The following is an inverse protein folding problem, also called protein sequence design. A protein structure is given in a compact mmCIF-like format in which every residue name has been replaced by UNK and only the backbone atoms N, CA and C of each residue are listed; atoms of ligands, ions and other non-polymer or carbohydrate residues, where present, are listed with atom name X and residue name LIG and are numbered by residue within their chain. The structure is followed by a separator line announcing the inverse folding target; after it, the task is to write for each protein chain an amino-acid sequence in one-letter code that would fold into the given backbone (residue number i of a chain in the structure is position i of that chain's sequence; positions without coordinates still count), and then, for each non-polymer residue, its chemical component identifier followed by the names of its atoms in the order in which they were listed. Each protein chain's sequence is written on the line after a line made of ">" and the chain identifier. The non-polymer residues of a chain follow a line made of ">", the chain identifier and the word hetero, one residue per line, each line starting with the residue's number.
data_IF_958292188669
#
_entry.id   IF_958292188669
#
_cell.length_a   1.000
_cell.length_b   1.000
_cell.length_c   1.000
_cell.angle_alpha   90.00
_cell.angle_beta   90.00
_cell.angle_gamma   90.00
#
_symmetry.space_group_name_H-M   'P 1'
#
loop_
_entity.id
_entity.type
_entity.pdbx_description
1 polymer ?
#
# COMPACT_ATOMS: atom_id res chain seq x y z
N UNK A 1 -1.46 -11.11 -17.74
CA UNK A 1 -2.36 -9.87 -17.21
C UNK A 1 -1.86 -9.57 -15.62
N UNK A 2 -1.72 -7.66 -15.70
CA UNK A 2 -1.31 -7.04 -14.74
C UNK A 2 -2.20 -7.52 -13.53
N UNK A 3 -1.31 -7.68 -11.97
CA UNK A 3 -2.46 -7.85 -10.92
C UNK A 3 -2.44 -6.04 -10.11
N UNK A 4 -3.60 -5.90 -10.20
CA UNK A 4 -3.81 -4.45 -9.60
C UNK A 4 -4.03 -4.53 -8.31
N UNK A 5 -3.28 -3.90 -7.23
CA UNK A 5 -2.82 -4.40 -5.94
C UNK A 5 -3.10 -3.02 -5.10
N UNK A 6 -3.59 -2.97 -3.96
CA UNK A 6 -4.05 -1.53 -3.41
C UNK A 6 -4.05 -1.95 -1.86
N UNK A 7 -2.52 -1.42 -1.38
CA UNK A 7 -1.91 -1.45 0.11
C UNK A 7 -2.66 -0.40 0.79
N UNK A 8 -3.31 -0.90 1.83
CA UNK A 8 -3.87 0.10 2.95
C UNK A 8 -3.38 -0.03 4.20
N UNK A 9 -4.03 0.86 5.19
CA UNK A 9 -3.24 0.69 6.42
C UNK A 9 -2.82 2.20 7.38
N UNK A 10 -3.30 2.25 8.75
CA UNK A 10 -3.10 3.27 8.82
C UNK A 10 -2.03 4.36 8.89
N UNK A 11 -2.16 5.96 9.43
CA UNK A 11 -1.08 6.54 8.71
C UNK A 11 0.11 6.24 9.57
N UNK A 12 1.47 6.91 9.49
CA UNK A 12 2.62 6.02 10.24
C UNK A 12 3.24 4.79 10.54
N UNK A 13 2.33 3.91 9.60
CA UNK A 13 2.32 2.18 9.92
C UNK A 13 3.34 2.02 9.60
N UNK A 14 4.26 2.52 8.34
CA UNK A 14 5.09 2.32 7.77
C UNK A 14 4.33 1.66 5.81
N UNK A 15 3.12 2.11 5.76
CA UNK A 15 2.73 1.41 4.25
C UNK A 15 3.53 1.65 3.15
N UNK A 16 4.03 3.08 2.72
CA UNK A 16 4.45 3.97 2.00
C UNK A 16 6.08 2.98 1.62
N UNK A 17 7.10 2.85 3.09
CA UNK A 17 8.33 2.09 3.09
C UNK A 17 8.09 0.71 2.65
N UNK A 18 6.88 -0.56 3.32
CA UNK A 18 6.49 -1.76 3.22
C UNK A 18 6.14 -1.70 1.41
N UNK A 19 5.65 -0.59 0.87
CA UNK A 19 5.11 -0.93 -0.70
C UNK A 19 6.60 -0.77 -1.49
N UNK A 20 6.90 0.09 -1.34
CA UNK A 20 8.58 0.56 -2.29
C UNK A 20 9.44 -0.68 -1.89
N UNK A 21 10.00 -1.04 -0.70
CA UNK A 21 10.59 -2.26 -0.88
C UNK A 21 9.81 -3.29 -1.03
N UNK A 22 9.20 -3.50 -0.82
CA UNK A 22 8.21 -5.09 -2.25
C UNK A 22 8.31 -4.82 -3.19
N UNK A 23 8.00 -3.56 -3.96
CA UNK A 23 8.06 -2.56 -5.17
C UNK A 23 9.59 -3.13 -6.24
N UNK A 24 10.73 -2.46 -4.93
CA UNK A 24 12.39 -3.02 -5.33
C UNK A 24 12.53 -4.20 -5.01
N UNK A 25 11.36 -5.10 -4.26
CA UNK A 25 12.08 -6.95 -3.78
C UNK A 25 11.23 -7.67 -4.95
N UNK A 26 10.07 -7.16 -5.77
CA UNK A 26 9.57 -7.84 -6.93
C UNK A 26 10.37 -7.71 -8.08
N UNK A 27 10.89 -6.76 -8.19
CA UNK A 27 11.63 -6.20 -9.38
C UNK A 27 12.98 -6.50 -9.47
N UNK A 28 13.72 -6.59 -8.44
CA UNK A 28 14.96 -6.89 -8.12
C UNK A 28 15.01 -8.44 -7.98
N UNK A 29 14.68 -9.09 -7.21
CA UNK A 29 14.56 -10.25 -6.65
C UNK A 29 13.83 -11.88 -7.72
N UNK A 30 12.95 -11.11 -8.62
CA UNK A 30 11.84 -11.56 -9.39
C UNK A 30 11.72 -11.66 -10.58
N UNK A 31 12.44 -10.79 -10.56
CA UNK A 31 12.36 -9.91 -12.02
C UNK A 31 11.03 -9.28 -12.42
N UNK A 32 10.28 -8.60 -12.07
CA UNK A 32 8.48 -8.24 -11.91
C UNK A 32 8.77 -6.91 -12.80
N UNK A 33 7.62 -6.49 -13.80
CA UNK A 33 7.75 -5.48 -14.49
C UNK A 33 6.68 -4.74 -13.02
N UNK A 34 6.56 -3.73 -12.59
CA UNK A 34 5.85 -2.88 -11.37
C UNK A 34 6.11 -1.38 -12.09
N UNK A 35 4.59 -0.89 -11.35
CA UNK A 35 4.30 0.15 -11.14
C UNK A 35 3.77 0.65 -10.06
N UNK A 36 4.02 2.12 -9.17
CA UNK A 36 3.43 2.50 -8.28
C UNK A 36 2.61 3.72 -8.71
N UNK A 37 1.41 3.80 -8.23
CA UNK A 37 0.87 5.09 -8.57
C UNK A 37 0.81 5.37 -6.98
N UNK A 38 1.36 6.10 -6.30
CA UNK A 38 0.79 6.65 -4.78
C UNK A 38 -0.46 7.83 -5.02
N UNK A 39 -1.14 7.20 -4.03
CA UNK A 39 -2.76 7.80 -3.77
C UNK A 39 -2.88 8.45 -2.61
N UNK A 40 -1.76 8.94 -2.03
CA UNK A 40 -1.67 9.53 -0.49
C UNK A 40 -1.69 10.80 -0.79
N UNK A 41 -2.02 11.80 -0.35
CA UNK A 41 -1.55 13.40 -0.50
C UNK A 41 -0.57 13.71 -0.20
N UNK A 42 0.43 13.25 0.64
CA UNK A 42 1.70 13.81 1.12
C UNK A 42 3.01 13.78 0.01
N UNK A 43 2.32 12.75 -1.22
CA UNK A 43 3.20 12.60 -2.42
C UNK A 43 4.90 11.80 -2.06
N UNK A 44 5.00 11.18 -1.16
CA UNK A 44 6.04 10.85 -0.99
C UNK A 44 6.49 8.79 -0.99
N UNK A 45 4.80 8.48 -1.85
CA UNK A 45 4.79 7.14 -2.20
C UNK A 45 5.93 6.41 -2.99
N UNK A 46 6.46 7.13 -3.64
CA UNK A 46 7.69 6.96 -4.71
C UNK A 46 8.99 7.06 -4.65
N UNK A 47 9.54 7.99 -3.32
CA UNK A 47 10.17 8.39 -3.04
C UNK A 47 11.83 7.95 -2.73
N UNK A 48 11.42 6.64 -2.11
CA UNK A 48 12.67 6.38 -2.04
C UNK A 48 13.39 5.14 -3.56
N UNK A 49 12.07 4.61 -4.55
CA UNK A 49 12.60 4.36 -5.74
C UNK A 49 12.90 5.14 -6.27
N UNK A 50 12.52 6.64 -6.53
CA UNK A 50 13.09 7.30 -7.55
C UNK A 50 14.32 8.04 -6.90
N UNK A 51 15.21 7.64 -5.80
CA UNK A 51 16.66 8.15 -5.05
C UNK A 51 16.00 9.64 -4.23
N UNK A 52 15.07 9.66 -4.08
CA UNK A 52 14.23 11.34 -3.53
C UNK A 52 14.33 12.45 -4.31
N UNK A 53 14.21 12.17 -5.83
CA UNK A 53 14.00 12.94 -6.53
C UNK A 53 12.66 13.62 -6.22
N UNK A 54 12.44 14.64 -6.24
CA UNK A 54 10.79 14.98 -6.34
C UNK A 54 10.02 14.91 -7.84
N UNK A 55 8.65 14.18 -7.41
CA UNK A 55 8.01 13.86 -8.76
C UNK A 55 7.04 14.95 -8.87
N UNK A 56 6.89 15.52 -10.36
CA UNK A 56 5.22 16.39 -10.37
C UNK A 56 4.30 15.45 -9.96
N UNK A 57 3.46 15.79 -9.43
CA UNK A 57 2.07 15.32 -8.97
C UNK A 57 1.40 15.24 -10.34
N UNK A 58 0.09 14.37 -10.35
CA UNK A 58 -0.89 14.60 -11.42
C UNK A 58 -1.85 16.36 -11.27
N UNK A 59 -2.20 16.11 -9.92
CA UNK A 59 -3.06 17.27 -9.72
C UNK A 59 -2.28 18.44 -9.31
N UNK A 60 -1.15 18.74 -9.51
CA UNK A 60 -0.58 20.12 -9.22
C UNK A 60 0.04 20.29 -11.31
N UNK A 61 0.48 19.51 -11.76
CA UNK A 61 0.44 19.41 -13.49
C UNK A 61 -0.97 20.13 -14.14
N UNK A 62 -1.68 19.50 -13.00
CA UNK A 62 -3.40 19.67 -13.68
C UNK A 62 -3.58 21.13 -13.91
N UNK A 63 -3.19 21.55 -12.24
CA UNK A 63 -3.71 22.86 -10.98
C UNK A 63 -2.66 23.95 -12.51
N UNK A 64 -1.59 23.37 -12.59
CA UNK A 64 -0.67 24.40 -13.43
C UNK A 64 -0.85 24.85 -14.69
N UNK A 65 -1.36 23.83 -15.00
CA UNK A 65 -0.92 23.48 -16.45
C UNK A 65 -1.59 23.61 -17.42
N UNK A 66 -3.10 22.60 -16.98
CA UNK A 66 -4.37 22.12 -17.81
C UNK A 66 -4.06 20.32 -17.44
N UNK A 67 -5.16 20.05 -18.13
CA UNK A 67 -5.28 18.86 -18.58
C UNK A 67 -4.46 18.29 -19.67
N UNK A 68 -4.80 18.74 -20.53
CA UNK A 68 -3.53 18.72 -21.95
C UNK A 68 -2.40 18.37 -21.55
N UNK A 69 -1.79 19.26 -20.17
CA UNK A 69 -0.11 18.97 -19.78
C UNK A 69 -0.14 17.73 -19.32
N UNK A 70 -0.76 17.26 -18.78
CA UNK A 70 -0.75 15.91 -17.82
C UNK A 70 -0.67 14.36 -19.10
N UNK A 71 1.04 14.59 -19.44
CA UNK A 71 1.44 13.40 -20.14
C UNK A 71 1.95 12.20 -19.02
N UNK A 72 2.04 11.37 -19.82
CA UNK A 72 2.70 9.91 -19.12
C UNK A 72 4.36 10.31 -19.20
N UNK A 73 5.27 10.94 -20.04
CA UNK A 73 6.08 11.28 -20.16
C UNK A 73 6.89 12.42 -19.00
N UNK A 74 5.37 13.01 -18.53
CA UNK A 74 5.73 14.08 -17.63
C UNK A 74 6.05 13.43 -16.41
N UNK A 75 4.49 13.16 -15.48
CA UNK A 75 4.22 12.87 -14.58
C UNK A 75 4.57 11.16 -14.38
N UNK A 76 5.02 10.36 -14.97
CA UNK A 76 5.87 9.24 -14.87
C UNK A 76 7.19 9.16 -14.79
N UNK A 77 7.92 8.56 -13.74
CA UNK A 77 9.25 9.01 -13.77
C UNK A 77 9.68 7.37 -13.32
N UNK A 78 10.71 6.57 -13.85
CA UNK A 78 11.43 5.57 -13.76
C UNK A 78 12.30 5.46 -12.89
N UNK A 79 12.59 4.49 -11.99
CA UNK A 79 13.76 4.91 -10.71
C UNK A 79 14.15 3.18 -10.57
N UNK A 80 14.71 2.87 -9.73
CA UNK A 80 15.03 1.38 -9.29
C UNK A 80 14.58 0.65 -9.95
N UNK A 81 15.55 -0.07 -10.70
CA UNK A 81 15.02 -1.69 -11.78
C UNK A 81 14.18 -1.26 -12.56
N UNK A 82 13.64 -0.61 -12.62
CA UNK A 82 12.79 0.21 -14.14
C UNK A 82 11.44 0.44 -13.72
N UNK A 83 10.81 0.02 -11.91
CA UNK A 83 9.83 0.57 -11.59
C UNK A 83 9.04 1.83 -11.69
N UNK A 84 8.44 2.02 -12.24
CA UNK A 84 7.55 3.23 -13.06
C UNK A 84 6.57 3.86 -11.63
N UNK A 85 6.38 5.33 -11.92
CA UNK A 85 6.53 5.86 -10.52
C UNK A 85 5.57 7.15 -10.82
N UNK A 86 3.95 7.34 -10.16
CA UNK A 86 3.53 8.27 -10.17
C UNK A 86 2.56 9.00 -8.74
N UNK A 87 2.93 10.40 -8.58
CA UNK A 87 2.43 10.71 -7.70
C UNK A 87 0.52 11.12 -8.06
N UNK A 88 -0.37 10.99 -7.65
CA UNK A 88 -1.52 11.35 -7.58
C UNK A 88 -1.60 12.73 -7.32
N UNK A 89 -0.94 13.54 -5.94
CA UNK A 89 -0.85 14.75 -5.71
C UNK A 89 -2.22 14.82 -4.59
N UNK A 90 -2.12 15.64 -3.89
CA UNK A 90 -3.12 16.26 -2.91
C UNK A 90 -3.57 17.58 -3.23
N UNK A 91 -4.72 18.20 -3.05
CA UNK A 91 -5.48 19.61 -3.38
C UNK A 91 -4.30 20.76 -1.89
N UNK A 92 -4.66 21.76 -1.98
CA UNK A 92 -3.67 22.65 -1.33
C UNK A 92 -4.15 22.26 0.44
N UNK A 93 -3.28 22.47 1.21
CA UNK A 93 -3.21 21.65 2.79
C UNK A 93 -4.47 22.87 2.67
N UNK A 94 -5.65 22.01 3.33
CA UNK A 94 -6.76 23.13 3.86
C UNK A 94 -8.35 23.49 2.83
N UNK A 95 -7.40 22.97 2.05
CA UNK A 95 -8.99 22.90 0.67
C UNK A 95 -9.04 21.62 0.24
N UNK A 96 -10.23 21.74 -0.50
CA UNK A 96 -10.66 20.70 -2.02
C UNK A 96 -11.07 19.31 -1.03
N UNK A 97 -10.55 18.17 -1.64
CA UNK A 97 -10.96 16.54 -1.50
C UNK A 97 -9.75 16.38 -1.47
N UNK A 98 -8.94 15.58 -1.15
CA UNK A 98 -7.84 14.50 -1.71
C UNK A 98 -8.18 13.20 -1.62
N UNK A 99 -9.48 12.84 -1.87
CA UNK A 99 -10.12 11.35 -2.44
C UNK A 99 -10.49 11.64 -3.72
N UNK A 100 -11.21 12.70 -4.15
CA UNK A 100 -11.20 13.18 -5.28
C UNK A 100 -10.56 13.39 -6.02
N UNK A 101 -9.09 14.30 -5.94
CA UNK A 101 -7.84 14.69 -6.47
C UNK A 101 -7.05 12.77 -6.58
N UNK A 102 -7.19 11.87 -5.85
CA UNK A 102 -6.85 10.10 -6.39
C UNK A 102 -7.64 9.60 -7.01
N UNK A 103 -8.95 10.37 -7.68
CA UNK A 103 -10.15 9.41 -8.55
C UNK A 103 -9.48 10.28 -9.93
N UNK A 104 -9.69 11.32 -9.85
CA UNK A 104 -8.80 12.17 -11.11
C UNK A 104 -7.29 11.53 -11.53
N UNK A 105 -6.76 11.60 -10.62
CA UNK A 105 -5.04 11.33 -10.87
C UNK A 105 -5.29 9.95 -11.95
N UNK A 106 -6.11 8.70 -11.04
CA UNK A 106 -6.27 7.52 -11.60
C UNK A 106 -6.54 7.56 -12.98
N UNK A 107 -8.21 8.19 -13.10
CA UNK A 107 -8.57 8.17 -15.07
C UNK A 107 -7.80 8.84 -15.22
N UNK A 108 -7.14 9.92 -15.38
CA UNK A 108 -6.39 10.50 -16.30
C UNK A 108 -5.07 9.51 -16.65
N UNK A 109 -4.18 8.93 -15.49
CA UNK A 109 -3.53 7.89 -15.94
C UNK A 109 -4.15 6.78 -16.56
N UNK A 110 -5.60 6.66 -16.82
CA UNK A 110 -5.97 5.45 -17.45
C UNK A 110 -6.26 5.85 -18.98
N UNK A 111 -6.54 6.87 -19.08
CA UNK A 111 -6.86 8.11 -20.53
C UNK A 111 -5.86 7.72 -21.10
N UNK A 112 -4.74 8.29 -20.69
CA UNK A 112 -3.37 8.62 -20.94
C UNK A 112 -2.55 6.76 -21.04
N UNK A 113 -3.20 5.48 -21.11
CA UNK A 113 -2.65 4.40 -21.30
C UNK A 113 -1.36 4.13 -20.50
N UNK A 114 -1.12 5.22 -19.38
CA UNK A 114 0.77 5.18 -18.31
C UNK A 114 0.54 3.52 -17.89
N UNK A 115 -0.64 2.35 -17.64
CA UNK A 115 -0.39 1.68 -17.18
C UNK A 115 -0.71 0.36 -18.12
N UNK A 116 0.61 0.08 -19.09
CA UNK A 116 0.66 -0.67 -19.89
C UNK A 116 1.00 -2.32 -19.35
N UNK A 117 0.70 -3.17 -20.84
CA UNK A 117 0.03 -4.44 -21.02
C UNK A 117 1.28 -5.03 -20.33
N UNK A 118 2.35 -4.62 -20.06
CA UNK A 118 3.40 -5.29 -20.02
C UNK A 118 3.91 -5.52 -18.50
N UNK A 119 3.67 -4.87 -17.85
CA UNK A 119 3.34 -4.92 -16.42
C UNK A 119 2.88 -6.13 -15.47
N UNK A 120 3.69 -7.01 -14.76
CA UNK A 120 3.29 -8.12 -13.80
C UNK A 120 2.51 -7.16 -12.77
N UNK A 121 2.53 -5.91 -11.99
CA UNK A 121 2.00 -5.46 -10.46
C UNK A 121 1.75 -4.20 -11.33
N UNK A 122 0.43 -3.81 -10.46
CA UNK A 122 0.12 -1.96 -10.16
C UNK A 122 0.01 -2.25 -8.83
N UNK A 123 0.66 -1.23 -8.20
CA UNK A 123 0.43 -1.32 -6.73
C UNK A 123 -0.03 0.54 -6.64
N UNK A 124 -0.90 0.23 -5.76
CA UNK A 124 -2.06 1.49 -5.59
C UNK A 124 -1.59 1.87 -3.78
N UNK A 125 -0.61 3.00 -3.24
CA UNK A 125 -0.53 3.37 -1.99
C UNK A 125 -1.53 3.99 -1.57
N UNK A 126 -2.27 3.52 -0.60
CA UNK A 126 -3.89 4.53 -0.77
C UNK A 126 -3.61 4.66 0.55
N UNK A 127 -3.88 6.34 0.73
CA UNK A 127 -4.11 6.46 2.47
C UNK A 127 -5.33 5.68 3.34
N UNK A 128 -5.10 5.13 4.51
CA UNK A 128 -5.89 3.63 4.91
C UNK A 128 -6.72 4.77 6.06
N UNK A 129 -6.29 6.02 6.61
CA UNK A 129 -7.05 6.61 8.25
C UNK A 129 -8.43 6.67 7.58
N UNK A 130 -8.60 7.42 6.31
CA UNK A 130 -10.00 7.75 6.21
C UNK A 130 -10.59 6.92 4.99
N UNK A 131 -11.54 5.91 5.14
CA UNK A 131 -12.26 4.85 4.00
C UNK A 131 -13.69 6.22 3.72
N UNK A 132 -13.09 7.69 3.31
CA UNK A 132 -14.28 8.28 2.88
C UNK A 132 -14.79 7.80 0.86
N UNK A 133 -15.67 8.32 0.51
CA UNK A 133 -16.17 8.23 -0.79
C UNK A 133 -14.90 8.17 -2.04
N UNK A 134 -13.56 8.65 -1.94
CA UNK A 134 -12.41 9.31 -2.66
C UNK A 134 -11.65 8.01 -2.61
N UNK A 135 -11.13 7.84 -1.33
CA UNK A 135 -10.08 6.72 -0.99
C UNK A 135 -10.76 5.22 -1.24
N UNK A 136 -11.86 4.96 -0.95
CA UNK A 136 -12.41 3.93 -1.43
C UNK A 136 -13.00 3.66 -2.64
N UNK A 137 -12.25 4.83 -3.30
CA UNK A 137 -12.51 4.45 -5.05
C UNK A 137 -11.97 3.16 -5.60
N UNK A 138 -10.65 2.93 -5.61
CA UNK A 138 -9.70 1.87 -6.40
C UNK A 138 -10.21 0.48 -5.59
N UNK A 139 -11.08 0.51 -4.52
CA UNK A 139 -11.81 -0.85 -3.79
C UNK A 139 -13.32 -0.80 -4.72
N UNK A 140 -14.26 0.62 -4.41
CA UNK A 140 -15.29 0.50 -4.92
C UNK A 140 -15.44 0.52 -6.74
N UNK A 141 -14.54 1.03 -7.38
CA UNK A 141 -14.66 1.07 -8.83
C UNK A 141 -13.73 -0.08 -9.24
N UNK A 142 -13.42 -0.84 -8.58
CA UNK A 142 -12.55 -2.02 -9.01
C UNK A 142 -11.18 -2.37 -9.93
N UNK A 143 -10.61 -0.89 -9.78
CA UNK A 143 -9.55 -0.32 -9.92
C UNK A 143 -8.37 -1.76 -9.53
N UNK A 144 -8.59 -2.09 -8.23
CA UNK A 144 -7.88 -3.02 -7.78
C UNK A 144 -8.40 -4.01 -7.71
N UNK A 145 -8.08 -5.25 -7.53
CA UNK A 145 -8.67 -6.42 -7.31
C UNK A 145 -8.05 -6.89 -5.76
N UNK A 146 -7.12 -6.83 -5.98
CA UNK A 146 -6.44 -7.06 -4.84
C UNK A 146 -5.81 -6.25 -3.55
N UNK A 147 -6.22 -6.58 -2.67
CA UNK A 147 -6.14 -5.42 -1.53
C UNK A 147 -5.31 -6.43 -0.47
N UNK A 148 -4.10 -5.54 0.25
CA UNK A 148 -3.16 -5.78 1.27
C UNK A 148 -3.38 -4.51 2.55
N UNK A 149 -3.34 -4.85 3.68
CA UNK A 149 -3.38 -3.98 4.60
C UNK A 149 -2.04 -4.15 5.34
N UNK A 150 -1.38 -2.79 6.00
CA UNK A 150 -0.44 -3.24 6.62
C UNK A 150 -1.10 -2.18 8.35
N UNK A 151 -0.36 -3.27 9.08
CA UNK A 151 -1.23 -3.33 10.74
C UNK A 151 0.04 -3.73 11.43
N UNK A 152 -0.19 -3.67 12.60
CA UNK A 152 1.14 -3.67 14.36
C UNK A 152 -0.03 -4.19 15.22
N UNK A 153 0.65 -4.70 16.11
CA UNK A 153 0.14 -4.86 17.26
C UNK A 153 -0.63 -3.86 18.18
N UNK A 154 -0.70 -2.70 17.32
CA UNK A 154 -0.87 -1.43 17.94
C UNK A 154 -2.77 -1.22 17.87
N UNK A 155 -3.05 -1.54 19.01
CA UNK A 155 -4.49 -1.03 18.87
C UNK A 155 -5.05 -0.24 18.13
N UNK A 156 -4.96 0.87 17.42
CA UNK A 156 -5.82 1.92 16.46
C UNK A 156 -4.84 1.81 14.80
N UNK A 157 -4.12 0.28 15.03
CA UNK A 157 -3.69 -0.06 13.52
C UNK A 157 -4.65 -1.17 13.03
N UNK A 158 -4.76 -2.10 14.23
CA UNK A 158 -5.79 -3.06 14.06
C UNK A 158 -7.34 -2.60 14.05
N UNK A 159 -7.82 -1.23 14.61
CA UNK A 159 -9.33 -0.40 14.13
C UNK A 159 -9.26 -0.07 13.00
N UNK A 160 -7.85 0.20 12.55
CA UNK A 160 -7.85 1.14 11.29
C UNK A 160 -8.00 -0.35 9.81
N UNK A 161 -7.10 -1.06 10.35
CA UNK A 161 -7.18 -2.52 9.32
C UNK A 161 -9.24 -3.15 9.49
N UNK A 162 -9.91 -3.32 10.97
CA UNK A 162 -10.84 -3.67 10.58
C UNK A 162 -12.11 -2.80 9.75
N UNK A 163 -11.71 -1.70 10.06
CA UNK A 163 -12.92 -0.33 9.42
C UNK A 163 -12.52 -0.41 7.95
N UNK A 164 -11.23 -0.88 7.32
CA UNK A 164 -10.32 -1.22 6.02
C UNK A 164 -11.52 -2.08 5.29
N UNK A 165 -11.32 -3.38 6.07
CA UNK A 165 -12.40 -4.72 5.97
C UNK A 165 -13.50 -4.56 5.68
N UNK A 166 -14.22 -3.31 6.58
CA UNK A 166 -15.80 -2.98 6.30
C UNK A 166 -16.11 -2.34 5.16
N UNK A 167 -15.34 -1.68 4.45
CA UNK A 167 -14.70 -0.82 3.13
C UNK A 167 -15.26 -2.36 2.13
N UNK A 168 -14.08 -2.96 2.17
CA UNK A 168 -13.71 -3.75 1.65
C UNK A 168 -15.37 -4.85 1.45
N UNK A 169 -16.21 -5.24 2.45
CA UNK A 169 -16.80 -6.45 2.39
C UNK A 169 -18.18 -5.71 1.63
N UNK A 170 -17.99 -4.24 2.02
CA UNK A 170 -19.71 -3.71 0.97
C UNK A 170 -19.11 -3.57 -0.14
N UNK A 171 -18.46 -3.53 -0.98
CA UNK A 171 -17.78 -3.75 -2.40
C UNK A 171 -17.66 -4.66 -3.13
N UNK A 172 -17.38 -5.71 -2.17
CA UNK A 172 -16.37 -6.88 -2.82
C UNK A 172 -17.29 -7.35 -3.60
N UNK A 173 -18.35 -8.00 -3.18
CA UNK A 173 -19.35 -8.51 -4.28
C UNK A 173 -19.70 -7.64 -5.84
N UNK A 174 -19.97 -6.11 -5.90
CA UNK A 174 -20.01 -5.41 -6.89
C UNK A 174 -18.65 -5.34 -7.59
N UNK A 175 -17.33 -4.86 -6.98
CA UNK A 175 -16.46 -4.58 -8.21
C UNK A 175 -15.87 -5.65 -7.79
N UNK A 176 -15.98 -7.06 -7.22
CA UNK A 176 -14.65 -8.04 -7.63
C UNK A 176 -13.41 -8.32 -6.27
N UNK A 177 -13.58 -6.98 -5.65
CA UNK A 177 -12.11 -7.35 -4.80
C UNK A 177 -11.96 -8.12 -3.69
N UNK A 178 -10.79 -8.02 -3.94
CA UNK A 178 -10.78 -8.91 -2.08
C UNK A 178 -9.70 -8.85 -1.67
N UNK A 179 -9.73 -9.09 -0.75
CA UNK A 179 -8.27 -8.84 0.53
C UNK A 179 -7.38 -10.77 0.37
N UNK A 180 -6.13 -10.37 -0.24
CA UNK A 180 -5.00 -11.07 -0.10
C UNK A 180 -4.31 -11.27 1.50
N UNK A 181 -4.75 -10.18 2.27
CA UNK A 181 -3.62 -10.63 3.40
C UNK A 181 -3.62 -9.12 4.87
N UNK A 182 -2.86 -9.46 5.48
CA UNK A 182 -2.28 -7.94 6.38
C UNK A 182 -0.65 -8.60 5.83
N UNK A 183 -0.22 -7.79 6.55
CA UNK A 183 1.05 -7.61 6.48
C UNK A 183 1.42 -6.85 7.60
N UNK A 184 1.62 -7.72 8.03
CA UNK A 184 2.43 -6.89 9.75
C UNK A 184 3.97 -6.07 9.71
N UNK A 185 3.80 -4.62 9.89
CA UNK A 185 4.91 -4.00 10.45
C UNK A 185 5.03 -4.43 11.59
N UNK A 186 6.30 -4.46 12.42
CA UNK A 186 6.38 -4.83 13.90
C UNK A 186 6.78 -3.31 14.16
N UNK A 187 6.39 -2.92 15.06
CA UNK A 187 6.08 -2.00 16.23
C UNK A 187 7.08 -2.34 17.49
N UNK A 188 7.74 -3.98 17.47
CA UNK A 188 7.99 -4.94 18.82
C UNK A 188 6.97 -4.49 19.56
N UNK A 189 5.39 -4.56 19.87
CA UNK A 189 4.81 -5.13 20.77
C UNK A 189 4.71 -6.39 21.01
N UNK A 190 4.51 -6.55 22.90
CA UNK A 190 4.71 -8.03 23.26
C UNK A 190 3.40 -8.74 22.56
N UNK A 191 3.54 -10.01 21.98
CA UNK A 191 2.73 -11.33 21.74
C UNK A 191 2.04 -10.77 20.03
N UNK A 192 2.89 -9.40 19.37
CA UNK A 192 2.60 -9.31 18.24
C UNK A 192 2.03 -9.82 17.11
N UNK A 193 2.77 -10.94 17.39
CA UNK A 193 3.02 -11.92 15.64
C UNK A 193 1.30 -12.83 16.18
N UNK A 194 1.17 -13.27 17.41
CA UNK A 194 0.17 -13.95 17.79
C UNK A 194 -1.09 -12.90 17.78
N UNK A 195 -1.05 -11.85 17.96
CA UNK A 195 -2.34 -11.23 17.96
C UNK A 195 -2.57 -11.41 16.61
N UNK A 196 -1.72 -10.40 15.74
CA UNK A 196 -1.97 -10.51 14.11
C UNK A 196 -2.38 -11.44 13.85
N UNK A 197 -1.94 -12.88 14.06
CA UNK A 197 -2.57 -14.30 13.54
C UNK A 197 -3.59 -14.50 14.23
N UNK A 198 -4.62 -14.13 15.04
CA UNK A 198 -5.48 -14.36 15.94
C UNK A 198 -6.82 -13.42 14.89
N UNK A 199 -6.23 -12.09 15.03
CA UNK A 199 -6.81 -11.02 14.58
C UNK A 199 -7.75 -11.44 12.45
N UNK A 200 -6.23 -11.56 12.16
CA UNK A 200 -6.39 -12.58 10.58
C UNK A 200 -7.20 -13.38 10.45
N UNK A 201 -6.93 -14.66 11.27
CA UNK A 201 -7.88 -15.64 11.51
C UNK A 201 -9.43 -15.31 11.57
N UNK A 202 -9.32 -14.73 12.47
CA UNK A 202 -11.19 -13.70 13.09
C UNK A 202 -11.69 -13.13 11.82
N UNK A 203 -11.15 -12.21 11.35
CA UNK A 203 -11.78 -11.84 9.58
C UNK A 203 -11.55 -12.18 8.50
N UNK A 204 -11.06 -14.06 8.51
CA UNK A 204 -11.26 -15.29 7.27
C UNK A 204 -9.99 -14.71 6.90
N UNK A 205 -8.83 -14.24 6.96
CA UNK A 205 -7.34 -14.25 5.90
C UNK A 205 -6.52 -14.57 6.27
N UNK A 206 -5.36 -14.53 6.14
CA UNK A 206 -4.07 -14.57 6.81
C UNK A 206 -3.38 -13.21 6.97
N UNK A 207 -2.28 -13.40 7.80
CA UNK A 207 -1.23 -12.46 8.17
C UNK A 207 -0.55 -13.25 7.17
N UNK A 208 0.20 -12.58 5.83
CA UNK A 208 0.96 -12.96 4.56
C UNK A 208 1.89 -12.90 4.98
N UNK A 209 2.44 -11.85 5.51
CA UNK A 209 4.05 -11.55 6.26
C UNK A 209 3.99 -11.17 7.61
N UNK A 210 5.09 -10.87 8.17
CA UNK A 210 5.79 -10.39 9.50
C UNK A 210 6.93 -9.83 9.07
N UNK A 211 6.55 -8.42 8.87
CA UNK A 211 8.50 -7.40 8.37
C UNK A 211 8.67 -7.33 9.99
N UNK A 212 9.93 -7.88 10.07
CA UNK A 212 10.37 -7.61 11.54
C UNK A 212 10.89 -6.13 11.52
N UNK A 213 11.43 -5.64 12.40
CA UNK A 213 11.56 -4.04 13.14
C UNK A 213 13.25 -4.16 13.36
N UNK A 214 13.83 -3.38 11.87
CA UNK A 214 15.13 -2.93 11.89
C UNK A 214 15.20 -1.91 11.52
N UNK A 215 16.55 -0.73 12.27
CA UNK A 215 16.99 0.34 11.99
C UNK A 215 17.96 0.47 10.76
N UNK A 216 17.91 -0.62 9.83
CA UNK A 216 19.04 -0.78 8.51
C UNK A 216 17.52 -0.02 7.66
N UNK A 217 16.33 0.17 8.09
CA UNK A 217 15.17 0.56 6.69
C UNK A 217 15.27 2.21 7.31
N UNK A 218 15.70 2.79 8.15
CA UNK A 218 16.06 3.83 8.40
C UNK A 218 17.23 4.86 7.76
N UNK A 219 18.17 3.31 7.96
CA UNK A 219 19.79 4.12 7.28
C UNK A 219 19.59 4.02 5.19
N UNK A 220 18.29 3.23 5.13
CA UNK A 220 18.45 3.32 3.80
C UNK A 220 17.61 4.57 3.19
N UNK A 221 16.25 4.70 4.21
CA UNK A 221 15.45 6.36 3.81
C UNK A 221 16.35 7.11 4.15
N UNK A 222 17.42 7.53 4.77
CA UNK A 222 18.13 8.33 5.01
C UNK A 222 19.47 8.74 3.87
N UNK A 223 19.32 7.42 2.83
CA UNK A 223 19.68 7.52 2.08
C UNK A 223 18.92 7.60 0.92
N UNK A 224 17.79 7.92 1.14
CA UNK A 224 16.84 7.84 0.03
C UNK A 224 16.80 6.88 -1.14
N UNK A 225 16.98 5.39 -0.21
CA UNK A 225 17.03 4.17 -0.62
C UNK A 225 15.73 3.19 -0.34
N UNK A 226 15.41 2.00 -1.31
CA UNK A 226 14.51 0.76 -0.31
C UNK A 226 16.28 0.08 0.33
N UNK A 227 15.39 -0.85 0.99
CA UNK A 227 16.91 -1.95 1.94
C UNK A 227 17.49 -2.52 0.77
N UNK A 228 16.00 -3.20 -0.06
CA UNK A 228 17.17 -3.87 -1.49
C UNK A 228 17.97 -3.35 -2.50
N UNK A 229 17.64 -2.17 -2.45
CA UNK A 229 18.91 -1.47 -3.06
C UNK A 229 20.22 -0.69 -2.27
N UNK A 230 19.84 -0.46 -1.25
CA UNK A 230 20.89 0.07 0.02
C UNK A 230 21.61 -1.32 0.43
N UNK A 231 21.36 -2.16 0.57
CA UNK A 231 21.67 -3.25 0.91
C UNK A 231 21.11 -4.80 0.60
N UNK A 232 21.11 -5.37 -0.18
CA UNK A 232 20.31 -6.77 -0.87
C UNK A 232 20.59 -7.73 0.12
N UNK A 233 21.43 -8.02 0.60
CA UNK A 233 22.32 -9.00 1.33
C UNK A 233 21.55 -8.80 2.99
N UNK A 234 21.36 -7.69 3.57
CA UNK A 234 20.45 -7.91 4.73
C UNK A 234 19.29 -8.66 4.82
N UNK A 235 19.56 -8.82 6.29
CA UNK A 235 18.09 -10.14 6.71
C UNK A 235 16.73 -9.26 6.38
N UNK A 236 16.67 -7.80 6.33
CA UNK A 236 15.52 -6.92 6.09
C UNK A 236 15.21 -6.89 4.48
N UNK A 237 16.15 -6.57 3.65
CA UNK A 237 16.15 -6.88 2.52
C UNK A 237 15.39 -8.75 1.82
N UNK A 238 16.01 -9.55 2.73
CA UNK A 238 15.59 -10.97 2.77
C UNK A 238 13.52 -10.77 2.66
N UNK A 239 13.32 -10.22 4.03
CA UNK A 239 11.97 -10.41 4.14
C UNK A 239 11.29 -9.85 3.41
N UNK A 240 11.45 -8.62 2.79
CA UNK A 240 11.21 -7.94 1.56
C UNK A 240 11.07 -8.63 0.76
N UNK A 241 11.91 -9.84 0.16
CA UNK A 241 12.46 -11.02 -0.98
C UNK A 241 10.83 -11.66 -0.40
N UNK A 242 10.64 -12.50 0.69
CA UNK A 242 10.03 -13.18 1.07
C UNK A 242 8.42 -12.88 1.11
N UNK A 243 8.30 -11.35 1.32
CA UNK A 243 7.12 -10.79 1.01
C UNK A 243 6.28 -11.03 -0.27
N UNK A 244 7.71 -10.50 -1.14
CA UNK A 244 7.32 -10.49 -2.50
C UNK A 244 6.60 -11.59 -3.22
N UNK A 245 7.42 -12.80 -2.68
CA UNK A 245 7.10 -14.32 -3.16
C UNK A 245 5.96 -14.85 -2.80
N UNK A 246 5.62 -14.12 -1.49
CA UNK A 246 4.11 -14.95 -0.87
C UNK A 246 2.87 -13.76 -1.80
N UNK A 247 3.42 -12.58 -1.90
CA UNK A 247 2.22 -11.79 -2.86
C UNK A 247 2.26 -12.59 -4.28
N UNK A 248 3.14 -13.05 -5.26
CA UNK A 248 3.54 -13.75 -6.09
C UNK A 248 2.45 -15.09 -6.38
N UNK A 249 2.95 -15.74 -5.27
CA UNK A 249 1.86 -16.90 -4.80
C UNK A 249 0.71 -16.93 -4.17
N UNK A 250 0.33 -16.21 -4.18
CA UNK A 250 -0.83 -15.93 -3.04
C UNK A 250 -2.33 -16.28 -4.25
N UNK A 251 -2.97 -17.02 -3.78
CA UNK A 251 -4.39 -17.91 -4.15
C UNK A 251 -5.60 -17.33 -3.03
N UNK A 252 -5.00 -17.26 -1.99
CA UNK A 252 -6.10 -16.92 -0.84
C UNK A 252 -6.46 -15.81 -0.68
N UNK A 253 -7.80 -15.52 -1.72
CA UNK A 253 -8.69 -14.33 -1.73
C UNK A 253 -9.61 -14.26 -0.89
N UNK A 254 -9.77 -13.46 -0.03
CA UNK A 254 -11.34 -13.29 0.76
C UNK A 254 -12.43 -12.39 0.69
N UNK A 255 -13.42 -12.18 0.53
CA UNK A 255 -14.28 -11.48 1.74
C UNK A 255 -14.11 -11.19 2.94
N UNK A 256 -13.16 -10.17 3.29
CA UNK A 256 -13.23 -10.47 4.99
C UNK A 256 -14.67 -10.02 5.86
N UNK A 257 -14.02 -10.90 6.98
CA UNK A 257 -15.43 -10.57 8.27
C UNK A 257 -15.29 -9.93 9.17
N UNK A 258 -15.43 -8.37 9.35
CA UNK A 258 -15.36 -7.28 10.22
C UNK A 258 -15.37 -7.56 11.11
N UNK A 259 -15.19 -7.49 12.43
CA UNK A 259 -15.25 -7.70 13.62
C UNK A 259 -16.17 -6.87 14.57
N UNK A 260 -16.88 -7.21 14.65
CA UNK A 260 -17.63 -5.68 15.66
C UNK A 260 -16.84 -4.99 17.19
N UNK A 261 -17.25 -3.96 17.54
CA UNK A 261 -15.86 -3.19 18.40
C UNK A 261 -15.94 -4.37 20.07
N UNK A 262 -16.76 -4.81 20.25
CA UNK A 262 -16.91 -5.38 21.61
C UNK A 262 -16.01 -6.61 21.30
N UNK A 263 -16.06 -7.65 20.40
CA UNK A 263 -15.11 -7.93 19.61
C UNK A 263 -13.45 -7.77 19.37
N UNK A 264 -13.39 -7.17 18.81
CA UNK A 264 -12.06 -6.36 18.76
C UNK A 264 -11.67 -5.96 20.17
N UNK A 265 -12.19 -4.92 20.89
CA UNK A 265 -11.94 -4.95 22.54
C UNK A 265 -11.31 -6.05 23.03
N UNK A 266 -12.28 -6.72 22.71
CA UNK A 266 -11.70 -8.53 23.95
C UNK A 266 -10.69 -8.34 23.36
N UNK A 267 -10.32 -8.78 21.98
CA UNK A 267 -9.20 -9.43 21.48
C UNK A 267 -7.86 -8.18 22.14
N UNK A 268 -8.15 -7.04 22.02
CA UNK A 268 -7.21 -6.50 22.07
C UNK A 268 -6.43 -6.17 23.71
N UNK A 269 -7.32 -6.59 24.51
CA UNK A 269 -7.60 -6.68 26.02
C UNK A 269 -6.67 -7.76 26.15
N UNK A 270 -7.03 -8.88 25.64
CA UNK A 270 -6.08 -10.50 25.82
C UNK A 270 -4.84 -10.07 25.58
N UNK A 271 -4.53 -9.07 24.61
CA UNK A 271 -3.00 -9.44 24.21
C UNK A 271 -1.99 -8.67 24.64
N UNK A 272 -3.16 -7.05 25.28
CA UNK A 272 -2.50 -5.81 26.16
C UNK A 272 -2.12 -6.25 27.66
N UNK A 273 -2.46 -7.61 27.78
CA UNK A 273 -2.07 -8.22 29.58
C UNK A 273 -1.16 -8.90 28.92
N UNK A 274 -0.43 -8.99 28.00
CA UNK A 274 0.32 -10.07 27.90
C UNK A 274 1.85 -9.30 28.53
N UNK A 275 2.58 -10.14 29.53
CA UNK A 275 3.92 -9.54 30.21
C UNK A 275 4.82 -9.50 29.55
#
# INVERSE_FOLDING_TARGET
>A
MTRKIAIYGKGGIGKSTTTQNTAAALAYFHDKNVFIHGCDPKADSTRLILGGLPQATVMDTLRIEGAERVTVDKVVKTGFKDIRCVESGGPEPGVGCAGRGVITAIDLMEENEAYSEDLDFLFFDVLGDVVCGGFAMPIRDGKAQEVYIVASGEMMAIYAANNICKGLAKYARQSGVRLGGIICNSRNVDGEKEFLAEFTKAIGTKMIHFVPRDNIVQKAEFNKQTVTEFQPDANQAQEYRELGRKIIENEDFVIPKPLAMDELEAMVVKYGLMD
#
